data_IF_283729110019
#
_entry.id   IF_283729110019
#
_cell.length_a   1.000
_cell.length_b   1.000
_cell.length_c   1.000
_cell.angle_alpha   90.00
_cell.angle_beta   90.00
_cell.angle_gamma   90.00
#
_symmetry.space_group_name_H-M   'P 1'
#
loop_
_entity.id
_entity.type
_entity.pdbx_description
1 polymer ?
#
# COMPACT_ATOMS: atom_id res chain seq x y z
N UNK A 1 41.26 3.23 12.88
CA UNK A 1 40.71 4.82 13.00
C UNK A 1 39.58 4.88 12.37
N UNK A 2 38.44 4.70 13.18
CA UNK A 2 36.95 4.16 12.27
C UNK A 2 36.80 5.91 11.83
N UNK A 3 36.69 5.94 9.96
CA UNK A 3 36.75 7.25 9.87
C UNK A 3 35.38 8.23 9.97
N UNK A 4 35.41 9.26 10.69
CA UNK A 4 34.11 9.85 11.26
C UNK A 4 33.16 9.89 10.15
N UNK A 5 33.52 10.35 8.54
CA UNK A 5 32.68 10.40 7.74
C UNK A 5 31.69 8.88 7.68
N UNK A 6 32.42 7.49 8.01
CA UNK A 6 31.62 6.50 8.24
C UNK A 6 30.50 6.15 8.86
N UNK A 7 31.24 7.25 10.42
CA UNK A 7 30.09 7.45 11.17
C UNK A 7 28.83 7.90 11.29
N UNK A 8 29.16 9.51 10.52
CA UNK A 8 27.93 10.33 9.96
C UNK A 8 27.13 9.34 8.87
N UNK A 9 27.63 8.50 8.22
CA UNK A 9 27.06 7.88 6.94
C UNK A 9 26.01 6.87 7.36
N UNK A 10 26.78 5.59 8.64
CA UNK A 10 25.94 5.13 9.39
C UNK A 10 24.19 5.92 9.75
N UNK A 11 25.29 6.96 10.89
CA UNK A 11 23.55 7.83 11.39
C UNK A 11 22.55 8.14 10.56
N UNK A 12 22.91 8.42 9.32
CA UNK A 12 22.30 9.82 8.46
C UNK A 12 21.16 8.43 7.58
N UNK A 13 22.29 7.24 7.43
CA UNK A 13 21.37 5.96 7.06
C UNK A 13 20.01 5.57 7.76
N UNK A 14 20.69 5.53 9.08
CA UNK A 14 19.72 4.61 9.86
C UNK A 14 18.16 5.33 10.04
N UNK A 15 18.17 7.37 9.75
CA UNK A 15 17.40 7.39 10.41
C UNK A 15 15.91 7.16 9.92
N UNK A 16 15.71 6.79 8.94
CA UNK A 16 14.48 6.66 7.92
C UNK A 16 13.96 4.88 8.38
N UNK A 17 15.02 3.73 8.18
CA UNK A 17 14.96 2.81 8.58
C UNK A 17 14.12 2.65 10.58
N UNK A 18 14.86 3.41 11.05
CA UNK A 18 14.69 3.46 12.30
C UNK A 18 13.28 4.15 13.17
N UNK A 19 12.95 5.21 12.11
CA UNK A 19 11.71 5.37 12.04
C UNK A 19 10.55 5.47 11.66
N UNK A 20 10.75 3.98 10.60
CA UNK A 20 9.90 3.21 10.41
C UNK A 20 9.68 1.69 11.57
N UNK A 21 10.71 1.04 11.81
CA UNK A 21 10.69 0.39 13.03
C UNK A 21 9.57 0.48 14.14
N UNK A 22 10.43 1.78 14.30
CA UNK A 22 9.88 2.62 15.79
C UNK A 22 7.86 2.46 15.34
N UNK A 23 7.74 3.35 14.27
CA UNK A 23 6.59 3.57 13.99
C UNK A 23 5.65 1.87 13.64
N UNK A 24 6.24 0.95 13.50
CA UNK A 24 5.66 -0.06 13.60
C UNK A 24 5.43 -0.73 14.46
N UNK A 25 6.39 -0.62 15.45
CA UNK A 25 6.33 -1.31 17.22
C UNK A 25 5.40 -0.50 17.61
N UNK A 26 5.24 1.02 17.47
CA UNK A 26 4.29 1.72 18.62
C UNK A 26 2.86 1.33 17.42
N UNK A 27 2.29 1.18 15.90
CA UNK A 27 1.10 1.29 15.95
C UNK A 27 0.52 -0.06 16.31
N UNK A 28 1.53 -1.63 16.38
CA UNK A 28 0.61 -2.63 17.16
C UNK A 28 -0.17 -2.24 18.44
N UNK A 29 0.64 -1.81 18.93
CA UNK A 29 0.10 -1.18 20.23
C UNK A 29 -1.43 -0.35 20.06
N UNK A 30 -1.72 0.04 18.82
CA UNK A 30 -3.00 0.68 18.34
C UNK A 30 -4.10 -0.10 18.14
N UNK A 31 -3.17 -1.14 17.64
CA UNK A 31 -4.61 -2.23 17.11
C UNK A 31 -5.49 -2.57 17.95
N UNK A 32 -5.23 -2.68 19.35
CA UNK A 32 -5.95 -3.91 20.22
C UNK A 32 -7.42 -2.67 20.83
N UNK A 33 -6.45 -0.92 20.26
CA UNK A 33 -8.22 -0.51 20.49
C UNK A 33 -9.47 -0.08 19.83
N UNK A 34 -9.33 -1.25 18.77
CA UNK A 34 -10.46 -1.29 17.90
C UNK A 34 -10.44 -0.09 16.77
N UNK A 35 -9.49 0.94 16.51
CA UNK A 35 -9.51 1.83 16.03
C UNK A 35 -8.38 1.44 14.85
N UNK A 36 -8.18 2.42 13.48
CA UNK A 36 -7.45 2.09 12.56
C UNK A 36 -5.74 2.58 13.19
N UNK A 37 -5.16 2.31 12.20
CA UNK A 37 -3.55 2.38 13.18
C UNK A 37 -3.19 3.80 12.46
N UNK A 38 -4.07 4.25 11.39
CA UNK A 38 -3.60 6.24 11.06
C UNK A 38 -5.00 7.11 11.78
N UNK A 39 -5.86 6.26 12.17
CA UNK A 39 -6.90 6.89 13.55
C UNK A 39 -6.13 7.50 14.71
N UNK A 40 -5.42 5.97 14.95
CA UNK A 40 -4.92 6.60 16.61
C UNK A 40 -4.04 7.07 16.47
N UNK A 41 -3.24 7.62 15.38
CA UNK A 41 -1.84 7.88 15.50
C UNK A 41 -2.35 9.48 15.33
N UNK A 42 -3.46 9.91 14.59
CA UNK A 42 -4.01 11.33 14.55
C UNK A 42 -5.07 12.02 16.00
N UNK A 43 -5.21 10.45 16.73
CA UNK A 43 -5.87 11.16 18.08
C UNK A 43 -4.39 11.34 19.15
N UNK A 44 -3.34 10.49 19.03
CA UNK A 44 -2.43 10.72 19.38
C UNK A 44 -1.45 12.11 19.74
N UNK A 45 -1.27 12.89 18.29
CA UNK A 45 -0.91 14.21 17.97
C UNK A 45 -1.92 14.85 17.74
N UNK A 46 -3.18 14.78 18.02
CA UNK A 46 -4.12 16.15 18.56
C UNK A 46 -3.75 16.03 19.63
N UNK A 47 -3.16 15.17 20.62
CA UNK A 47 -3.32 15.29 22.08
C UNK A 47 -2.26 16.05 22.17
N UNK A 48 -0.91 15.49 21.73
CA UNK A 48 -0.24 16.19 21.98
C UNK A 48 0.28 17.49 21.31
N UNK A 49 -0.63 18.15 20.45
CA UNK A 49 -0.35 19.73 19.56
C UNK A 49 -1.36 20.42 20.67
N UNK A 50 -2.69 19.65 21.51
CA UNK A 50 -3.23 20.75 22.30
C UNK A 50 -4.51 20.29 21.25
N UNK A 51 -5.65 20.19 22.12
CA UNK A 51 -7.43 20.38 21.75
C UNK A 51 -7.18 21.94 20.72
N UNK A 52 -7.93 21.51 19.23
CA UNK A 52 -7.95 22.91 18.59
C UNK A 52 -7.41 23.00 17.17
N UNK A 53 -6.54 22.13 16.80
CA UNK A 53 -5.75 21.68 15.46
C UNK A 53 -6.41 22.03 14.30
N UNK A 54 -6.20 22.47 13.20
CA UNK A 54 -6.62 22.67 12.03
C UNK A 54 -6.47 21.82 11.74
N UNK A 55 -7.06 21.08 10.34
CA UNK A 55 -6.94 20.11 9.84
C UNK A 55 -5.21 20.06 8.58
N UNK A 56 -5.13 21.35 8.39
CA UNK A 56 -3.75 21.43 7.41
C UNK A 56 -2.71 21.05 8.81
N UNK A 57 -2.45 21.48 9.62
CA UNK A 57 -1.39 21.75 10.62
C UNK A 57 -1.30 20.31 10.94
N UNK A 58 -2.51 19.26 11.32
CA UNK A 58 -2.08 17.78 11.23
C UNK A 58 -2.31 17.20 10.13
N UNK A 59 -2.17 17.58 8.83
CA UNK A 59 -1.80 16.53 7.79
C UNK A 59 -0.32 16.72 7.50
N UNK A 60 0.19 18.34 7.64
CA UNK A 60 1.23 18.38 8.00
C UNK A 60 2.41 17.36 8.80
N UNK A 61 1.61 17.69 9.70
CA UNK A 61 2.44 16.65 10.99
C UNK A 61 2.59 15.38 10.74
N UNK A 62 1.41 14.76 10.29
CA UNK A 62 1.52 13.12 9.94
C UNK A 62 2.13 12.85 8.28
N UNK A 63 2.63 14.33 7.71
CA UNK A 63 2.81 13.75 6.55
C UNK A 63 1.62 13.35 5.59
N UNK A 64 0.75 13.87 5.53
CA UNK A 64 -0.32 13.08 5.38
C UNK A 64 -0.76 13.91 3.88
N UNK A 65 -1.63 13.51 2.99
CA UNK A 65 -2.48 13.96 2.15
C UNK A 65 -3.37 14.61 2.27
N UNK A 66 -4.05 15.38 2.27
CA UNK A 66 -5.58 16.63 2.83
C UNK A 66 -6.01 15.40 2.90
N UNK A 67 -6.91 14.81 1.81
CA UNK A 67 -7.92 14.23 1.14
C UNK A 67 -7.81 13.13 1.90
N UNK A 68 -6.82 12.10 2.33
CA UNK A 68 -6.44 11.10 3.15
C UNK A 68 -6.96 11.76 4.64
N UNK A 69 -6.26 12.52 4.78
CA UNK A 69 -6.46 13.20 6.43
C UNK A 69 -8.05 13.14 6.66
N UNK A 70 -8.84 14.09 5.71
CA UNK A 70 -10.19 14.58 6.28
C UNK A 70 -10.85 13.20 5.87
N UNK A 71 -10.78 11.92 5.36
CA UNK A 71 -11.45 10.59 5.78
C UNK A 71 -11.28 10.30 7.21
N UNK A 72 -10.01 10.12 7.58
CA UNK A 72 -9.54 9.67 8.91
C UNK A 72 -10.27 10.47 9.42
N UNK A 73 -10.58 11.33 9.79
CA UNK A 73 -11.15 12.63 10.57
C UNK A 73 -12.34 12.27 10.69
N UNK A 74 -13.12 12.25 9.71
CA UNK A 74 -14.75 12.02 9.54
C UNK A 74 -15.04 10.73 10.07
N UNK A 75 -14.14 9.35 9.47
CA UNK A 75 -14.26 8.41 10.73
C UNK A 75 -14.50 8.36 11.83
N UNK A 76 -13.63 9.25 12.52
CA UNK A 76 -13.04 9.24 14.00
C UNK A 76 -14.54 10.20 14.63
N UNK A 77 -15.02 11.05 13.80
CA UNK A 77 -16.00 12.09 14.41
C UNK A 77 -17.13 11.09 14.39
N UNK A 78 -17.32 10.11 13.12
CA UNK A 78 -18.73 9.39 13.19
C UNK A 78 -18.03 8.28 14.59
N UNK A 79 -17.58 8.05 14.41
CA UNK A 79 -16.77 7.02 16.04
C UNK A 79 -17.13 7.58 17.26
N UNK A 80 -18.00 9.15 16.96
CA UNK A 80 -17.53 10.05 18.66
C UNK A 80 -16.88 10.04 19.04
N UNK A 81 -15.25 10.04 18.64
CA UNK A 81 -14.07 10.08 19.21
C UNK A 81 -14.09 11.97 19.02
N UNK A 82 -13.85 12.59 18.34
CA UNK A 82 -13.41 13.66 17.47
C UNK A 82 -14.86 14.84 17.18
N UNK A 83 -14.94 16.09 17.73
CA UNK A 83 -15.63 16.84 17.33
C UNK A 83 -15.29 18.15 16.52
N UNK A 84 -15.88 18.15 15.23
CA UNK A 84 -14.95 19.67 14.79
C UNK A 84 -16.06 21.04 15.11
N UNK A 85 -15.31 21.69 15.42
CA UNK A 85 -16.02 23.18 15.57
C UNK A 85 -15.26 24.27 14.59
N UNK A 86 -16.42 25.72 13.99
CA UNK A 86 -15.25 26.76 13.22
C UNK A 86 -14.24 27.42 14.07
N UNK A 87 -13.43 27.54 13.84
CA UNK A 87 -12.40 28.17 14.16
C UNK A 87 -12.54 29.57 15.03
N UNK A 88 -12.49 30.10 16.40
CA UNK A 88 -12.78 31.15 16.94
C UNK A 88 -12.29 32.80 16.26
N UNK A 89 -11.24 32.54 15.38
CA UNK A 89 -10.94 33.58 14.19
C UNK A 89 -11.09 34.01 13.06
N UNK A 90 -11.03 32.18 12.31
CA UNK A 90 -11.22 31.95 10.80
C UNK A 90 -12.82 31.06 10.96
N UNK A 91 -13.77 31.33 10.37
CA UNK A 91 -14.76 30.39 10.05
C UNK A 91 -14.70 29.50 8.98
N UNK A 92 -13.28 29.34 8.06
CA UNK A 92 -12.91 28.95 7.02
C UNK A 92 -12.44 27.53 7.69
N UNK A 93 -11.47 28.03 8.74
CA UNK A 93 -10.72 26.95 9.60
C UNK A 93 -11.49 25.91 10.55
N UNK A 94 -11.70 24.66 10.05
CA UNK A 94 -12.46 23.67 10.47
C UNK A 94 -10.67 23.20 12.24
N UNK A 95 -11.66 23.51 13.07
CA UNK A 95 -10.54 22.80 14.59
C UNK A 95 -11.13 21.52 14.98
N UNK A 96 -10.37 20.61 15.20
CA UNK A 96 -10.66 19.77 15.87
C UNK A 96 -10.59 19.13 17.71
N UNK A 97 -11.75 19.05 18.05
CA UNK A 97 -12.03 18.96 19.61
C UNK A 97 -11.90 17.60 19.80
N UNK A 98 -11.64 16.88 20.82
CA UNK A 98 -12.08 15.78 21.93
C UNK A 98 -13.27 15.84 22.48
N UNK A 99 -14.43 14.09 22.10
CA UNK A 99 -15.26 14.10 23.22
C UNK A 99 -14.70 13.29 24.31
N UNK A 100 -15.49 13.41 25.26
CA UNK A 100 -15.03 12.74 26.49
C UNK A 100 -14.31 11.34 26.03
N UNK A 101 -15.18 10.39 25.00
CA UNK A 101 -14.84 8.91 24.55
C UNK A 101 -13.19 9.46 24.26
N UNK A 102 -13.61 10.24 23.19
CA UNK A 102 -11.80 10.63 22.55
C UNK A 102 -10.86 10.81 23.73
N UNK A 103 -10.85 11.57 24.92
CA UNK A 103 -9.93 12.26 25.77
C UNK A 103 -9.68 10.46 26.25
N UNK A 104 -10.38 9.90 27.07
CA UNK A 104 -10.57 8.38 26.96
C UNK A 104 -9.78 7.55 26.68
N UNK A 105 -9.96 7.18 25.72
CA UNK A 105 -9.28 6.83 24.76
C UNK A 105 -8.36 7.16 24.56
N UNK A 106 -8.01 8.23 23.85
CA UNK A 106 -6.24 8.58 23.97
C UNK A 106 -5.69 8.70 25.40
N UNK A 107 -5.73 8.58 26.27
CA UNK A 107 -5.03 8.20 27.72
C UNK A 107 -5.11 6.64 27.99
N UNK A 108 -6.04 5.73 27.30
CA UNK A 108 -5.94 4.32 27.06
C UNK A 108 -4.32 4.18 26.51
N UNK A 109 -4.62 4.52 25.17
CA UNK A 109 -3.41 4.37 23.98
C UNK A 109 -2.12 4.95 24.62
N UNK A 110 -1.99 6.45 25.52
CA UNK A 110 -0.61 6.38 26.31
C UNK A 110 -0.43 6.41 26.90
N UNK A 111 -1.06 5.31 27.73
CA UNK A 111 -0.52 4.12 28.93
C UNK A 111 0.11 3.36 28.16
N UNK A 112 -0.55 2.29 27.29
CA UNK A 112 0.04 1.31 26.63
C UNK A 112 1.42 2.15 26.06
N UNK A 113 1.33 3.21 25.56
CA UNK A 113 2.58 3.45 24.21
C UNK A 113 3.72 3.68 25.30
N UNK A 114 3.11 4.30 27.33
CA UNK A 114 4.29 4.43 27.96
C UNK A 114 4.99 3.19 28.33
N UNK A 115 4.04 2.24 28.88
CA UNK A 115 4.38 0.78 28.96
C UNK A 115 5.38 -0.21 27.64
N UNK A 116 5.01 0.23 26.39
CA UNK A 116 5.65 0.06 25.43
C UNK A 116 7.16 0.48 25.43
N UNK A 117 6.93 2.18 25.51
CA UNK A 117 8.75 2.90 25.78
C UNK A 117 9.44 2.36 26.70
N UNK A 118 8.89 2.19 27.81
CA UNK A 118 9.85 1.46 29.17
C UNK A 118 10.04 0.15 28.63
N UNK A 119 9.44 -0.45 27.65
CA UNK A 119 10.17 -2.07 27.99
C UNK A 119 10.97 -2.22 26.31
N UNK A 120 10.79 -1.75 25.71
CA UNK A 120 11.30 -0.85 24.49
C UNK A 120 12.82 -0.75 24.73
N UNK A 121 13.06 0.58 25.72
CA UNK A 121 14.27 1.45 26.06
C UNK A 121 14.71 0.67 27.06
N UNK A 122 14.17 0.11 27.93
CA UNK A 122 14.62 -0.78 29.05
C UNK A 122 16.24 -0.98 29.03
N UNK A 123 16.78 -1.21 28.08
CA UNK A 123 18.13 -1.40 27.85
C UNK A 123 19.26 -0.30 27.60
N UNK A 124 18.88 0.93 27.61
CA UNK A 124 19.34 2.40 27.64
C UNK A 124 19.55 3.13 29.21
N UNK A 125 20.90 3.39 29.13
CA UNK A 125 20.57 4.33 29.98
C UNK A 125 20.07 5.91 30.11
N UNK A 126 20.15 6.52 30.98
CA UNK A 126 19.41 8.14 31.02
C UNK A 126 20.67 8.80 30.23
N UNK A 127 21.61 8.66 29.91
CA UNK A 127 23.14 9.18 29.77
C UNK A 127 22.94 8.75 27.80
N UNK A 128 22.68 7.52 27.66
CA UNK A 128 22.41 7.41 26.29
C UNK A 128 21.35 7.52 25.33
N UNK A 129 20.01 8.12 26.19
CA UNK A 129 19.07 8.45 25.79
C UNK A 129 19.02 10.34 25.84
N UNK A 130 19.90 10.99 27.07
CA UNK A 130 20.17 12.35 26.63
C UNK A 130 20.98 12.51 25.56
N UNK A 131 22.51 11.35 25.60
CA UNK A 131 23.32 11.96 24.34
C UNK A 131 22.65 11.67 22.92
N UNK A 132 21.51 10.45 22.09
CA UNK A 132 20.42 11.01 21.26
C UNK A 132 19.89 11.71 21.09
N UNK A 133 19.16 12.26 22.02
CA UNK A 133 18.44 13.58 22.04
C UNK A 133 19.17 14.79 21.87
N UNK A 134 20.77 14.99 22.35
CA UNK A 134 21.08 16.04 21.58
C UNK A 134 21.45 15.86 20.18
N UNK A 135 21.95 14.49 19.75
CA UNK A 135 22.17 13.98 17.86
C UNK A 135 20.63 14.46 17.42
N UNK A 136 19.44 14.45 17.22
CA UNK A 136 18.51 14.99 17.12
C UNK A 136 17.80 16.21 17.40
N UNK A 137 18.59 16.97 18.68
CA UNK A 137 18.11 18.54 18.43
C UNK A 137 19.51 18.99 17.12
N UNK A 138 20.28 18.95 17.02
CA UNK A 138 21.38 18.71 16.81
C UNK A 138 20.43 18.84 14.65
N UNK A 139 19.90 18.55 14.51
CA UNK A 139 19.48 17.56 12.98
C UNK A 139 18.58 18.72 12.88
N UNK A 140 17.55 18.62 13.76
CA UNK A 140 16.28 19.20 13.63
C UNK A 140 16.60 20.97 13.75
N UNK A 141 17.72 21.45 14.28
CA UNK A 141 18.13 22.63 14.48
C UNK A 141 18.94 23.30 13.19
N UNK A 142 19.71 22.09 12.63
CA UNK A 142 20.02 22.13 10.96
C UNK A 142 19.10 22.16 9.89
N UNK A 143 18.23 20.98 10.07
CA UNK A 143 16.66 21.82 9.45
C UNK A 143 16.14 23.35 9.70
N UNK A 144 16.00 23.67 10.98
CA UNK A 144 16.11 25.13 11.02
C UNK A 144 16.24 26.18 10.44
N UNK A 145 17.76 25.96 10.30
CA UNK A 145 18.71 26.71 10.68
C UNK A 145 19.12 26.59 8.21
N UNK A 146 18.19 25.80 8.09
CA UNK A 146 18.24 25.63 6.55
C UNK A 146 17.71 27.47 6.50
N UNK A 147 18.43 28.08 5.43
CA UNK A 147 17.81 29.40 5.04
C UNK A 147 16.24 28.99 4.38
N UNK A 148 15.62 30.12 4.79
CA UNK A 148 14.09 30.12 4.70
C UNK A 148 13.68 30.28 2.99
N UNK A 149 13.45 28.59 2.20
CA UNK A 149 13.97 28.26 1.18
C UNK A 149 14.98 28.81 0.15
N UNK A 150 16.46 28.96 0.17
CA UNK A 150 17.09 29.21 -1.03
C UNK A 150 15.86 28.67 -2.36
N UNK A 151 15.59 29.79 -2.88
CA UNK A 151 14.77 29.73 -3.50
C UNK A 151 15.31 29.08 -4.88
N UNK A 152 16.63 28.89 -5.15
CA UNK A 152 16.78 28.18 -6.15
C UNK A 152 17.40 26.80 -5.86
N UNK A 153 16.92 26.28 -4.48
CA UNK A 153 17.04 24.85 -4.60
C UNK A 153 15.71 24.08 -4.43
N UNK A 154 14.80 24.75 -3.52
CA UNK A 154 13.09 24.23 -3.97
C UNK A 154 13.30 24.55 -5.48
N UNK A 155 13.39 25.51 -6.32
CA UNK A 155 13.36 25.27 -8.02
C UNK A 155 13.87 24.44 -8.61
N UNK A 156 15.02 23.52 -7.94
CA UNK A 156 15.81 22.21 -8.09
C UNK A 156 14.77 21.08 -8.23
N UNK A 157 14.48 20.89 -6.65
CA UNK A 157 13.50 20.29 -6.10
C UNK A 157 11.91 19.90 -7.57
N UNK A 158 11.59 21.15 -7.04
CA UNK A 158 10.54 21.61 -8.03
C UNK A 158 10.69 21.21 -9.40
N UNK A 159 11.87 21.96 -9.96
CA UNK A 159 12.17 21.42 -11.70
C UNK A 159 12.34 20.12 -11.76
N UNK A 160 13.03 19.30 -10.89
CA UNK A 160 13.25 17.81 -10.90
C UNK A 160 11.43 17.17 -10.83
N UNK A 161 10.56 17.30 -9.75
CA UNK A 161 9.44 16.46 -9.42
C UNK A 161 8.62 17.07 -10.89
N UNK A 162 8.30 18.51 -11.34
CA UNK A 162 7.65 18.60 -12.56
C UNK A 162 8.34 18.11 -13.73
N UNK A 163 9.66 17.83 -13.99
CA UNK A 163 10.20 17.25 -15.01
C UNK A 163 9.54 15.94 -15.10
N UNK A 164 9.58 15.02 -13.85
CA UNK A 164 8.88 13.67 -13.39
C UNK A 164 7.63 13.61 -14.64
N UNK A 165 6.84 14.60 -13.57
CA UNK A 165 5.51 15.05 -13.95
C UNK A 165 5.37 15.36 -15.47
N UNK A 166 6.20 16.20 -15.91
CA UNK A 166 6.10 16.31 -17.17
C UNK A 166 6.19 14.94 -18.00
N UNK A 167 7.56 13.91 -18.17
CA UNK A 167 7.83 12.99 -18.47
C UNK A 167 6.83 11.98 -18.50
N UNK A 168 6.02 12.05 -17.31
CA UNK A 168 4.43 10.76 -17.42
C UNK A 168 3.95 11.35 -18.12
N UNK A 169 3.13 12.56 -18.13
CA UNK A 169 2.18 13.00 -19.09
C UNK A 169 2.92 12.76 -20.90
N UNK A 170 4.19 13.29 -21.04
CA UNK A 170 4.79 13.15 -22.65
C UNK A 170 4.59 11.81 -22.74
N UNK A 171 4.79 10.73 -21.94
CA UNK A 171 5.02 9.30 -22.11
C UNK A 171 3.42 8.84 -22.41
N UNK A 172 2.25 9.48 -21.47
CA UNK A 172 1.39 8.99 -21.66
C UNK A 172 0.49 9.49 -22.79
N UNK A 173 0.92 10.84 -23.50
CA UNK A 173 0.39 11.39 -24.44
C UNK A 173 1.47 10.56 -25.69
N UNK A 174 2.22 10.42 -25.88
CA UNK A 174 3.01 9.47 -26.90
C UNK A 174 2.43 7.96 -27.28
N UNK A 175 2.48 7.42 -25.75
CA UNK A 175 1.52 6.93 -26.37
C UNK A 175 -0.15 6.27 -26.94
N UNK A 176 -0.75 7.64 -26.36
CA UNK A 176 -2.05 7.51 -27.06
C UNK A 176 -2.31 8.47 -28.43
N UNK A 177 -1.25 8.83 -28.84
CA UNK A 177 -0.71 9.20 -29.99
C UNK A 177 -0.36 7.85 -31.05
N UNK A 178 0.68 7.26 -30.65
CA UNK A 178 0.96 5.85 -31.52
C UNK A 178 -0.30 5.02 -31.69
N UNK A 179 -1.41 4.98 -30.50
CA UNK A 179 -2.12 3.96 -30.90
C UNK A 179 -3.26 4.79 -31.45
N UNK A 180 -3.67 6.01 -31.46
CA UNK A 180 -4.49 6.43 -32.46
C UNK A 180 -3.69 6.33 -34.22
N UNK A 181 -2.31 6.48 -34.23
CA UNK A 181 -1.50 6.53 -35.52
C UNK A 181 -1.85 5.12 -36.10
N UNK A 182 -1.72 4.07 -35.05
CA UNK A 182 -2.11 2.72 -35.86
C UNK A 182 -3.25 2.30 -35.87
N UNK A 183 -4.14 2.71 -34.97
CA UNK A 183 -5.77 2.75 -35.69
C UNK A 183 -5.99 3.17 -36.82
N UNK A 184 -5.40 4.56 -36.84
CA UNK A 184 -5.63 5.23 -38.12
C UNK A 184 -5.04 4.86 -39.64
N UNK A 185 -4.01 3.99 -39.37
CA UNK A 185 -3.29 3.64 -40.55
C UNK A 185 -3.99 2.20 -40.80
N UNK A 186 -4.55 1.67 -39.82
CA UNK A 186 -5.17 0.40 -40.44
C UNK A 186 -7.03 1.00 -41.27
N UNK A 187 -7.50 2.16 -40.28
CA UNK A 187 -8.46 2.94 -40.74
C UNK A 187 -8.43 3.45 -42.39
N UNK A 188 -7.27 3.57 -42.85
CA UNK A 188 -7.01 4.26 -44.26
C UNK A 188 -7.78 3.69 -44.88
N UNK A 189 -9.14 4.08 -46.05
CA UNK A 189 -9.78 3.79 -46.63
C UNK A 189 -9.07 3.48 -48.06
N UNK A 190 -7.70 3.55 -48.16
CA UNK A 190 -6.85 3.23 -49.60
C UNK A 190 -6.39 2.19 -49.73
N UNK A 191 -7.45 0.92 -48.62
CA UNK A 191 -7.60 -0.45 -49.33
C UNK A 191 -8.91 -0.80 -49.68
N UNK A 192 -9.31 -0.29 -49.55
CA UNK A 192 -11.05 -0.42 -50.55
C UNK A 192 -11.04 -1.59 -51.12
N UNK A 193 -10.06 -1.64 -52.19
CA UNK A 193 -9.59 -2.96 -53.15
C UNK A 193 -8.66 -3.94 -52.70
N UNK A 194 -8.34 -3.84 -51.59
CA UNK A 194 -7.38 -5.40 -50.65
C UNK A 194 -8.31 -6.04 -50.10
N UNK A 195 -9.41 -5.95 -49.55
CA UNK A 195 -9.88 -6.27 -48.07
C UNK A 195 -11.55 -6.98 -48.85
N UNK A 196 -12.02 -7.19 -49.56
CA UNK A 196 -13.02 -7.98 -49.85
C UNK A 196 -12.49 -9.37 -50.51
N UNK A 197 -11.34 -9.57 -49.85
CA UNK A 197 -11.13 -11.39 -49.83
C UNK A 197 -10.77 -12.08 -48.35
N UNK A 198 -10.66 -10.70 -47.37
CA UNK A 198 -10.32 -10.97 -45.84
C UNK A 198 -10.85 -11.25 -44.97
N UNK A 199 -12.78 -10.35 -45.09
CA UNK A 199 -13.55 -10.68 -44.33
C UNK A 199 -14.69 -12.08 -44.59
N UNK A 200 -14.28 -12.41 -45.08
CA UNK A 200 -15.00 -13.57 -45.23
C UNK A 200 -13.63 -15.25 -43.91
N UNK A 201 -14.54 -15.01 -43.02
CA UNK A 201 -14.39 -15.98 -42.33
C UNK A 201 -15.57 -17.15 -42.05
N UNK A 202 -14.81 -18.18 -43.11
CA UNK A 202 -15.66 -19.15 -43.37
C UNK A 202 -16.54 -19.34 -42.56
N UNK A 203 -18.15 -19.18 -42.07
CA UNK A 203 -18.93 -19.90 -41.65
C UNK A 203 -19.37 -21.13 -42.29
N UNK A 204 -18.38 -21.82 -41.38
CA UNK A 204 -18.61 -23.69 -41.66
C UNK A 204 -18.91 -24.59 -40.77
N UNK A 205 -20.46 -24.27 -41.04
CA UNK A 205 -21.41 -25.42 -40.38
C UNK A 205 -20.36 -26.65 -39.83
N UNK A 206 -20.40 -26.80 -38.45
CA UNK A 206 -20.23 -28.59 -38.35
C UNK A 206 -21.07 -28.67 -36.64
N UNK A 207 -22.10 -29.75 -37.38
CA UNK A 207 -22.76 -30.32 -36.06
C UNK A 207 -21.51 -31.05 -34.76
N UNK A 208 -22.10 -31.30 -33.79
CA UNK A 208 -22.13 -32.10 -32.66
C UNK A 208 -21.62 -32.97 -33.08
N UNK A 209 -20.32 -33.84 -32.67
CA UNK A 209 -20.23 -34.46 -30.76
C UNK A 209 -18.88 -34.27 -30.12
N UNK A 210 -18.81 -34.28 -28.93
CA UNK A 210 -18.08 -35.18 -27.46
C UNK A 210 -16.87 -34.86 -27.57
N UNK A 211 -16.12 -34.64 -26.09
CA UNK A 211 -14.98 -34.52 -25.50
C UNK A 211 -13.80 -33.55 -25.13
N UNK A 212 -13.98 -33.06 -24.13
CA UNK A 212 -12.90 -32.72 -23.40
C UNK A 212 -12.55 -31.65 -22.66
N UNK A 213 -12.84 -31.53 -21.53
CA UNK A 213 -11.97 -30.72 -20.60
C UNK A 213 -12.50 -28.63 -20.79
N UNK A 214 -13.41 -28.93 -19.36
CA UNK A 214 -13.54 -28.04 -18.78
C UNK A 214 -12.56 -26.44 -18.51
N UNK A 215 -13.64 -25.46 -19.53
CA UNK A 215 -12.80 -24.58 -18.96
C UNK A 215 -13.42 -23.44 -18.16
N UNK A 216 -12.38 -23.46 -17.16
CA UNK A 216 -12.71 -22.53 -15.74
C UNK A 216 -14.08 -21.65 -15.91
N UNK A 217 -15.11 -21.73 -15.15
CA UNK A 217 -15.75 -20.59 -14.84
C UNK A 217 -15.34 -19.63 -13.63
N UNK A 218 -14.71 -18.47 -14.15
CA UNK A 218 -14.83 -17.49 -13.56
C UNK A 218 -14.78 -16.30 -14.41
N UNK A 219 -16.17 -15.73 -14.14
CA UNK A 219 -16.59 -14.26 -14.69
C UNK A 219 -16.83 -14.01 -15.71
N UNK A 220 -18.25 -13.94 -16.50
CA UNK A 220 -18.76 -13.29 -17.33
C UNK A 220 -18.78 -11.53 -17.35
N UNK A 221 -18.54 -11.19 -16.25
CA UNK A 221 -18.67 -9.73 -16.05
C UNK A 221 -17.79 -9.01 -16.86
N UNK A 222 -16.28 -9.38 -17.17
CA UNK A 222 -15.95 -8.49 -17.83
C UNK A 222 -16.00 -8.12 -19.74
N UNK A 223 -16.11 -9.02 -19.88
CA UNK A 223 -16.08 -9.39 -21.11
C UNK A 223 -17.20 -9.64 -22.63
N UNK A 224 -18.60 -9.73 -21.89
CA UNK A 224 -19.62 -10.20 -22.77
C UNK A 224 -20.81 -9.22 -22.06
N UNK A 225 -20.73 -8.63 -20.82
CA UNK A 225 -22.01 -7.72 -20.47
C UNK A 225 -22.67 -7.13 -21.98
N UNK A 226 -22.10 -5.94 -22.08
CA UNK A 226 -23.20 -5.82 -23.22
C UNK A 226 -23.18 -6.30 -24.14
N UNK A 227 -22.67 -7.91 -24.78
CA UNK A 227 -23.09 -8.41 -25.78
C UNK A 227 -24.42 -9.53 -25.53
N UNK A 228 -24.99 -9.47 -23.91
CA UNK A 228 -26.16 -10.53 -23.39
C UNK A 228 -27.24 -9.70 -23.16
N UNK A 229 -26.75 -8.51 -23.01
CA UNK A 229 -27.97 -7.15 -22.60
C UNK A 229 -28.02 -6.40 -23.82
N UNK A 230 -27.78 -5.59 -24.34
CA UNK A 230 -27.73 -4.88 -25.68
C UNK A 230 -29.13 -5.92 -26.61
N UNK A 231 -28.89 -6.95 -27.45
CA UNK A 231 -30.14 -7.33 -27.76
C UNK A 231 -30.87 -7.75 -27.56
N UNK A 232 -31.17 -8.30 -26.64
CA UNK A 232 -32.81 -8.61 -25.88
C UNK A 232 -33.19 -7.48 -25.31
N UNK A 233 -32.90 -6.34 -25.24
CA UNK A 233 -33.12 -5.17 -24.83
C UNK A 233 -33.33 -3.83 -25.76
N UNK A 234 -32.68 -4.27 -27.05
CA UNK A 234 -32.60 -3.23 -27.71
C UNK A 234 -33.73 -2.84 -28.02
N UNK A 235 -35.01 -3.04 -28.04
CA UNK A 235 -36.63 -2.35 -28.22
C UNK A 235 -36.68 -1.88 -26.95
N UNK A 236 -36.53 -1.73 -25.82
CA UNK A 236 -36.76 -1.25 -24.83
C UNK A 236 -35.80 -0.43 -24.31
N UNK A 237 -35.55 0.71 -24.63
CA UNK A 237 -34.38 1.77 -23.80
C UNK A 237 -34.41 2.03 -23.03
N UNK A 238 -35.44 2.14 -22.31
CA UNK A 238 -35.76 2.70 -20.91
C UNK A 238 -35.40 1.37 -19.98
N UNK A 239 -35.78 0.17 -20.63
CA UNK A 239 -35.05 -1.12 -19.38
C UNK A 239 -33.70 -1.19 -19.70
N UNK A 240 -33.62 -1.07 -21.38
CA UNK A 240 -32.21 -1.03 -20.89
C UNK A 240 -30.50 0.04 -20.44
N UNK A 241 -31.34 1.26 -20.44
CA UNK A 241 -30.52 2.16 -19.95
C UNK A 241 -30.76 1.83 -18.48
N UNK A 242 -31.71 1.20 -17.63
CA UNK A 242 -32.27 0.85 -16.02
C UNK A 242 -30.88 -0.15 -15.92
N UNK A 243 -30.98 -1.33 -16.42
CA UNK A 243 -29.82 -2.28 -16.44
C UNK A 243 -28.61 -1.95 -16.61
N UNK A 244 -28.30 -1.36 -17.24
CA UNK A 244 -26.61 -0.23 -17.77
C UNK A 244 -26.46 0.29 -16.56
N UNK A 245 -27.26 1.62 -15.86
CA UNK A 245 -27.31 2.15 -14.44
C UNK A 245 -26.95 1.04 -13.38
N UNK A 246 -27.69 -0.01 -13.05
CA UNK A 246 -27.65 -1.37 -11.90
C UNK A 246 -26.28 -1.51 -12.24
N UNK A 247 -25.77 -2.21 -13.34
CA UNK A 247 -24.63 -2.36 -13.63
C UNK A 247 -23.50 -1.69 -13.05
N UNK A 248 -23.67 -0.55 -13.64
CA UNK A 248 -22.28 0.10 -13.55
C UNK A 248 -22.64 0.99 -11.98
N UNK A 249 -23.22 0.90 -11.46
CA UNK A 249 -23.61 1.17 -10.05
C UNK A 249 -23.00 0.37 -9.07
N UNK A 250 -23.76 -1.04 -9.36
CA UNK A 250 -23.40 -1.89 -8.50
C UNK A 250 -21.80 -2.43 -8.71
N UNK A 251 -21.11 -2.36 -9.99
CA UNK A 251 -20.08 -2.59 -9.95
C UNK A 251 -18.84 -1.10 -9.40
N UNK A 252 -18.81 -0.34 -9.64
CA UNK A 252 -18.30 1.03 -8.98
C UNK A 252 -18.58 0.74 -7.76
N UNK A 253 -19.57 0.48 -7.22
CA UNK A 253 -19.94 0.66 -5.33
C UNK A 253 -18.91 -0.69 -4.76
N UNK A 254 -19.12 -1.59 -5.07
CA UNK A 254 -17.81 -3.06 -5.03
C UNK A 254 -16.27 -2.72 -5.29
N UNK A 255 -16.21 -1.66 -6.25
CA UNK A 255 -14.87 -1.32 -6.37
C UNK A 255 -14.56 -0.37 -5.49
N UNK A 256 -15.17 0.41 -4.89
CA UNK A 256 -15.35 1.34 -3.62
C UNK A 256 -15.07 0.39 -2.37
N UNK A 257 -15.42 -0.38 -2.45
CA UNK A 257 -15.55 -1.09 -1.06
C UNK A 257 -14.25 -2.12 -0.76
N UNK A 258 -13.82 -2.46 -2.11
CA UNK A 258 -12.28 -3.29 -2.29
C UNK A 258 -10.85 -1.96 -2.09
N UNK A 259 -10.16 -2.28 -1.41
CA UNK A 259 -9.14 -1.32 -1.44
C UNK A 259 -7.92 -2.35 -1.12
N UNK A 260 -7.94 -2.86 -2.14
CA UNK A 260 -6.55 -3.95 -2.68
C UNK A 260 -6.71 -3.51 -4.33
N UNK A 261 -5.28 -3.68 -5.07
CA UNK A 261 -5.66 -3.49 -6.67
C UNK A 261 -6.35 -3.95 -7.20
N UNK A 262 -7.15 -5.06 -6.50
CA UNK A 262 -7.94 -5.66 -7.72
C UNK A 262 -9.18 -5.00 -7.83
N UNK A 263 -9.28 -3.93 -7.51
CA UNK A 263 -10.67 -2.87 -7.72
C UNK A 263 -10.89 -2.35 -8.81
N UNK A 264 -9.63 -2.66 -9.63
CA UNK A 264 -9.41 -2.32 -11.03
C UNK A 264 -10.06 -3.39 -11.89
N UNK A 265 -10.18 -4.47 -11.78
CA UNK A 265 -11.04 -5.80 -12.20
C UNK A 265 -12.56 -5.31 -12.16
N UNK A 266 -12.87 -4.58 -11.29
CA UNK A 266 -14.40 -3.99 -10.87
C UNK A 266 -14.50 -3.04 -12.16
N UNK A 267 -13.50 -2.03 -11.81
CA UNK A 267 -13.68 -0.94 -12.48
C UNK A 267 -13.75 -1.26 -13.91
N UNK A 268 -13.05 -1.69 -15.03
CA UNK A 268 -13.52 -1.96 -15.80
C UNK A 268 -14.26 -2.16 -16.39
N UNK A 269 -14.97 -3.21 -16.26
CA UNK A 269 -15.95 -3.46 -16.93
C UNK A 269 -17.29 -2.62 -16.61
N UNK A 270 -17.12 -2.06 -15.65
CA UNK A 270 -18.30 -0.71 -15.04
C UNK A 270 -18.41 0.22 -16.41
N UNK A 271 -16.90 0.53 -16.97
CA UNK A 271 -17.02 1.83 -17.62
C UNK A 271 -17.15 1.23 -19.59
N UNK A 272 -16.70 -0.22 -19.50
CA UNK A 272 -16.80 -0.54 -20.92
C UNK A 272 -18.03 -0.64 -21.31
N UNK A 273 -18.88 -2.01 -20.40
CA UNK A 273 -20.03 -1.87 -20.84
C UNK A 273 -21.46 -0.56 -21.31
N UNK A 274 -21.38 0.32 -20.66
CA UNK A 274 -21.99 1.55 -21.29
C UNK A 274 -21.41 1.72 -22.51
N UNK A 275 -20.60 2.12 -22.32
CA UNK A 275 -19.29 2.21 -23.83
C UNK A 275 -20.20 2.17 -24.88
N UNK A 276 -19.78 0.35 -24.99
CA UNK A 276 -20.42 -0.23 -25.78
C UNK A 276 -22.06 -0.24 -25.83
N UNK A 277 -22.68 -0.11 -24.75
CA UNK A 277 -24.41 -0.23 -25.03
C UNK A 277 -24.83 0.95 -25.81
N UNK A 278 -24.03 2.76 -25.44
CA UNK A 278 -24.61 3.72 -25.76
C UNK A 278 -24.05 3.58 -27.50
N UNK A 279 -22.91 3.49 -27.61
CA UNK A 279 -22.50 2.96 -28.91
C UNK A 279 -23.63 2.14 -29.81
N UNK A 280 -24.32 1.57 -29.58
CA UNK A 280 -25.03 0.07 -30.14
C UNK A 280 -26.31 0.71 -30.00
N UNK A 281 -27.14 1.42 -29.80
CA UNK A 281 -28.38 2.51 -29.65
C UNK A 281 -29.08 1.90 -31.03
N UNK A 282 -28.45 2.55 -31.84
CA UNK A 282 -28.60 2.50 -33.74
C UNK A 282 -28.40 1.77 -34.30
N UNK A 283 -28.12 0.40 -33.56
CA UNK A 283 -27.49 -0.46 -34.71
C UNK A 283 -27.05 -1.83 -33.87
N UNK A 284 -28.24 -2.44 -33.00
CA UNK A 284 -28.04 -3.75 -31.83
C UNK A 284 -27.46 -4.40 -32.28
N UNK A 285 -27.93 -4.90 -33.56
CA UNK A 285 -27.38 -6.00 -34.89
C UNK A 285 -25.96 -5.85 -34.59
N UNK A 286 -25.07 -4.66 -34.63
CA UNK A 286 -23.70 -5.33 -34.76
C UNK A 286 -23.15 -5.31 -33.65
N UNK A 287 -24.12 -5.28 -32.20
CA UNK A 287 -23.36 -4.80 -30.90
C UNK A 287 -22.03 -5.78 -30.63
N UNK A 288 -21.86 -7.04 -31.29
CA UNK A 288 -20.59 -7.70 -31.38
C UNK A 288 -19.56 -7.37 -31.66
N UNK A 289 -19.20 -6.23 -33.12
CA UNK A 289 -18.45 -6.39 -33.84
C UNK A 289 -18.07 -5.18 -33.05
N UNK A 290 -19.01 -4.51 -32.79
CA UNK A 290 -18.83 -3.03 -31.95
C UNK A 290 -17.82 -3.27 -30.42
N UNK A 291 -18.22 -4.13 -29.93
CA UNK A 291 -17.12 -4.90 -28.84
C UNK A 291 -16.66 -5.58 -29.16
N UNK A 292 -16.16 -5.74 -29.96
CA UNK A 292 -14.74 -6.76 -30.56
C UNK A 292 -13.65 -5.50 -30.85
N UNK A 293 -14.11 -4.91 -32.07
CA UNK A 293 -13.60 -2.94 -32.23
C UNK A 293 -12.85 -2.10 -30.45
N UNK A 294 -14.10 -2.56 -29.78
CA UNK A 294 -13.80 -1.46 -28.49
C UNK A 294 -12.46 -2.50 -27.76
N UNK A 295 -12.77 -3.90 -27.76
CA UNK A 295 -11.92 -4.53 -27.19
C UNK A 295 -10.53 -4.41 -27.86
N UNK A 296 -10.00 -4.55 -29.06
CA UNK A 296 -8.80 -4.24 -29.69
C UNK A 296 -8.29 -2.61 -30.22
N UNK A 297 -8.67 -2.07 -30.05
CA UNK A 297 -8.96 -0.18 -29.52
C UNK A 297 -8.53 -0.18 -27.91
N UNK A 298 -8.71 -1.22 -27.43
CA UNK A 298 -8.33 -1.06 -25.73
C UNK A 298 -6.82 -2.20 -25.78
N UNK A 299 -6.76 -3.07 -25.74
CA UNK A 299 -5.44 -3.63 -26.40
C UNK A 299 -4.63 -3.08 -26.90
N UNK A 300 -4.48 -2.57 -28.14
CA UNK A 300 -3.66 -1.29 -28.99
C UNK A 300 -3.37 -0.52 -27.56
N UNK A 301 -3.94 0.15 -27.27
CA UNK A 301 -3.73 1.37 -26.17
C UNK A 301 -2.68 0.75 -25.16
N UNK A 302 -3.16 -0.21 -24.51
CA UNK A 302 -2.12 -0.70 -23.76
C UNK A 302 -0.71 -1.46 -24.01
N UNK A 303 -0.66 -2.06 -25.39
CA UNK A 303 -0.13 -2.43 -25.76
C UNK A 303 0.93 -0.97 -26.18
N UNK A 304 0.47 -0.41 -27.03
CA UNK A 304 1.66 1.40 -26.95
C UNK A 304 1.77 1.94 -26.09
N UNK A 305 0.84 2.07 -24.99
CA UNK A 305 1.05 2.51 -23.49
C UNK A 305 2.54 1.68 -22.92
N UNK A 306 2.80 0.14 -23.05
CA UNK A 306 3.29 -0.69 -22.28
C UNK A 306 4.80 -0.28 -23.36
N UNK A 307 4.63 -0.49 -24.78
CA UNK A 307 5.53 -0.21 -25.78
C UNK A 307 6.49 1.19 -25.33
N UNK A 308 5.77 2.27 -25.33
CA UNK A 308 6.32 3.33 -24.87
C UNK A 308 6.96 3.44 -23.67
N UNK A 309 6.45 3.07 -22.73
CA UNK A 309 6.69 2.94 -21.48
C UNK A 309 7.97 2.13 -21.24
N UNK A 310 8.28 0.77 -21.82
CA UNK A 310 10.36 0.67 -22.23
C UNK A 310 10.53 1.31 -22.80
N UNK A 311 10.21 1.54 -23.68
CA UNK A 311 11.35 2.41 -24.64
C UNK A 311 11.70 4.40 -23.70
N UNK A 312 10.66 5.18 -23.29
CA UNK A 312 11.02 6.52 -22.95
C UNK A 312 11.97 6.64 -22.14
N UNK A 313 12.28 5.91 -20.96
CA UNK A 313 12.85 5.52 -19.65
C UNK A 313 12.74 4.26 -19.13
N UNK A 314 13.46 3.13 -19.30
CA UNK A 314 13.34 1.51 -18.52
C UNK A 314 13.74 2.31 -17.47
N UNK A 315 12.66 1.77 -16.10
CA UNK A 315 13.28 2.28 -14.93
C UNK A 315 13.94 0.98 -14.58
N UNK A 316 14.74 0.91 -14.48
CA UNK A 316 16.13 0.12 -13.69
C UNK A 316 15.47 -0.39 -12.21
N UNK A 317 14.96 -1.56 -12.64
CA UNK A 317 14.42 -2.35 -11.03
C UNK A 317 15.94 -2.16 -10.38
N UNK A 318 16.86 -2.58 -10.94
CA UNK A 318 18.21 -2.58 -10.78
C UNK A 318 18.35 -1.52 -10.00
N UNK A 319 18.57 -0.76 -9.87
CA UNK A 319 18.85 0.49 -9.18
C UNK A 319 17.95 0.86 -7.94
N UNK A 320 17.62 0.03 -7.93
CA UNK A 320 16.16 0.29 -6.39
C UNK A 320 16.95 -1.27 -5.64
N UNK A 321 16.76 -2.61 -6.17
CA UNK A 321 17.31 -3.72 -5.83
C UNK A 321 18.96 -4.05 -5.34
N UNK A 322 19.57 -3.13 -6.04
CA UNK A 322 21.20 -2.87 -5.67
C UNK A 322 21.56 -3.21 -4.13
N UNK A 323 21.11 -1.96 -3.64
CA UNK A 323 21.45 -1.64 -2.19
C UNK A 323 20.38 -2.61 -1.05
N UNK A 324 19.61 -3.59 -1.95
CA UNK A 324 18.84 -4.76 -1.26
C UNK A 324 19.72 -5.78 -1.17
N UNK A 325 19.80 -6.20 -2.13
CA UNK A 325 21.03 -7.78 -2.63
C UNK A 325 21.97 -7.43 -1.73
N UNK A 326 22.57 -5.99 -1.74
CA UNK A 326 24.22 -5.64 -1.24
C UNK A 326 23.58 -5.73 0.52
N UNK A 327 22.88 -5.43 0.99
CA UNK A 327 21.99 -5.75 2.37
C UNK A 327 22.01 -7.41 2.96
N UNK A 328 21.11 -8.17 1.98
CA UNK A 328 21.22 -9.77 1.99
C UNK A 328 22.19 -10.55 2.16
N UNK A 329 23.04 -9.75 1.23
CA UNK A 329 24.72 -10.74 1.17
C UNK A 329 25.39 -10.55 1.92
N UNK A 330 25.45 -9.24 2.47
CA UNK A 330 26.43 -8.82 4.44
C UNK A 330 25.66 -9.49 5.15
N UNK A 331 24.19 -9.55 5.30
CA UNK A 331 23.72 -10.36 6.54
C UNK A 331 24.19 -11.77 6.36
N UNK A 332 23.99 -12.47 5.08
CA UNK A 332 24.62 -14.00 4.60
C UNK A 332 25.57 -14.46 4.83
N UNK A 333 26.49 -13.35 4.49
CA UNK A 333 27.93 -13.48 5.04
C UNK A 333 28.48 -13.77 6.01
N UNK A 334 27.21 -12.57 7.21
CA UNK A 334 27.57 -12.51 8.55
C UNK A 334 27.53 -13.56 8.93
N UNK A 335 26.24 -14.26 8.80
CA UNK A 335 25.53 -15.31 8.92
C UNK A 335 26.46 -16.90 9.16
N UNK A 336 27.35 -16.75 8.12
CA UNK A 336 28.24 -17.78 7.30
C UNK A 336 29.18 -17.79 8.28
N UNK A 337 29.89 -16.27 8.65
CA UNK A 337 31.13 -16.48 9.66
C UNK A 337 30.46 -16.81 11.17
N UNK A 338 29.67 -16.51 11.61
CA UNK A 338 29.34 -16.98 12.67
C UNK A 338 28.87 -18.15 12.54
N UNK A 339 28.50 -19.10 12.10
CA UNK A 339 28.24 -20.65 11.51
C UNK A 339 29.62 -21.36 12.00
N UNK A 340 30.45 -20.55 10.93
CA UNK A 340 31.67 -21.00 10.92
C UNK A 340 32.88 -20.45 12.09
N UNK A 341 32.42 -19.81 12.54
CA UNK A 341 33.61 -19.42 13.54
C UNK A 341 33.41 -20.09 15.42
N UNK A 342 32.19 -20.68 14.94
CA UNK A 342 31.85 -21.59 16.16
C UNK A 342 31.83 -20.59 18.00
N UNK A 343 31.13 -19.57 17.34
CA UNK A 343 31.02 -18.47 18.19
C UNK A 343 29.80 -19.10 19.18
N UNK A 344 29.24 -18.90 20.45
CA UNK A 344 28.30 -19.57 21.25
C UNK A 344 27.03 -18.59 20.60
N UNK A 345 26.08 -18.81 19.98
CA UNK A 345 24.72 -17.87 19.76
C UNK A 345 24.48 -17.06 20.89
N UNK A 346 24.28 -16.21 21.08
CA UNK A 346 23.38 -15.12 21.33
C UNK A 346 21.74 -15.61 20.87
N UNK A 347 21.04 -16.39 21.92
CA UNK A 347 19.83 -16.76 21.39
C UNK A 347 19.07 -16.17 20.27
N UNK A 348 18.39 -16.63 19.27
CA UNK A 348 17.57 -15.52 18.65
C UNK A 348 16.59 -15.60 19.19
N UNK A 349 16.29 -14.36 19.35
CA UNK A 349 14.65 -13.73 20.23
C UNK A 349 13.57 -14.00 18.75
N UNK A 350 12.77 -15.33 18.99
CA UNK A 350 11.70 -16.03 18.23
C UNK A 350 10.80 -14.61 17.13
N UNK A 351 11.50 -14.51 16.31
CA UNK A 351 10.68 -13.44 15.23
C UNK A 351 9.33 -14.55 15.43
N UNK A 352 8.42 -13.59 16.26
CA UNK A 352 6.70 -14.39 16.61
C UNK A 352 6.46 -13.61 14.52
N UNK A 353 6.56 -14.98 13.89
CA UNK A 353 6.22 -14.91 12.39
C UNK A 353 4.29 -15.83 12.69
N UNK A 354 3.76 -15.16 12.79
CA UNK A 354 2.27 -15.73 11.94
C UNK A 354 2.45 -17.19 12.37
N UNK A 355 1.40 -17.62 13.46
CA UNK A 355 0.79 -19.14 14.09
C UNK A 355 -0.65 -18.64 12.98
N UNK A 356 -1.08 -19.31 11.63
CA UNK A 356 -2.69 -19.27 11.40
C UNK A 356 -3.33 -19.63 12.66
N UNK A 357 -4.52 -19.54 12.95
CA UNK A 357 -5.14 -19.73 14.22
C UNK A 357 -5.68 -21.41 14.00
N UNK A 358 -4.86 -22.52 14.85
CA UNK A 358 -6.19 -23.50 15.33
C UNK A 358 -6.65 -23.09 16.23
N UNK A 359 -8.49 -23.10 16.76
CA UNK A 359 -9.54 -23.15 17.40
C UNK A 359 -8.66 -24.39 18.92
N UNK A 360 -9.48 -24.26 19.42
CA UNK A 360 -9.57 -25.20 20.68
C UNK A 360 -10.24 -25.91 20.42
N UNK A 361 -9.94 -27.45 20.54
CA UNK A 361 -10.70 -28.50 20.90
C UNK A 361 -9.70 -29.73 21.96
N UNK A 362 -10.48 -29.54 22.82
CA UNK A 362 -10.76 -30.52 24.01
C UNK A 362 -9.58 -31.58 24.06
N UNK A 363 -9.23 -31.95 25.33
CA UNK A 363 -8.81 -33.29 25.65
C UNK A 363 -7.29 -33.31 26.10
N UNK A 364 -6.26 -33.37 26.64
CA UNK A 364 -5.27 -34.86 27.43
C UNK A 364 -4.87 -33.93 28.63
N UNK A 365 -5.31 -34.69 29.50
CA UNK A 365 -5.11 -34.36 30.58
C UNK A 365 -3.41 -34.37 31.52
N UNK A 366 -3.26 -34.04 32.38
CA UNK A 366 -2.11 -34.07 32.71
C UNK A 366 -1.51 -35.14 33.66
N UNK A 367 -0.23 -35.75 33.52
CA UNK A 367 0.59 -36.63 34.29
C UNK A 367 1.74 -36.05 34.66
N UNK A 368 1.98 -36.44 36.08
CA UNK A 368 2.90 -35.58 37.49
C UNK A 368 4.02 -36.24 36.95
N UNK A 369 4.72 -35.70 38.24
CA UNK A 369 6.84 -35.92 37.70
C UNK A 369 7.63 -37.28 38.61
N UNK A 370 8.44 -37.69 37.90
CA UNK A 370 9.62 -38.44 38.62
C UNK A 370 10.42 -37.69 39.91
N UNK A 371 10.59 -38.20 40.52
CA UNK A 371 11.80 -37.67 41.57
C UNK A 371 13.34 -38.04 40.72
N UNK A 372 14.33 -37.29 41.76
CA UNK A 372 15.47 -37.25 41.44
C UNK A 372 15.88 -38.61 42.79
N UNK A 373 17.42 -38.99 42.38
CA UNK A 373 17.90 -39.56 42.83
C UNK A 373 19.07 -39.19 44.29
N UNK A 374 18.98 -39.55 45.60
CA UNK A 374 19.82 -38.92 46.27
C UNK A 374 21.53 -39.39 46.77
N UNK A 375 22.24 -38.89 47.03
CA UNK A 375 23.39 -39.42 47.72
C UNK A 375 23.94 -40.30 48.11
N UNK A 376 25.34 -40.67 48.19
CA UNK A 376 26.23 -40.93 49.05
C UNK A 376 27.06 -40.44 49.65
N UNK A 377 27.67 -40.53 50.55
CA UNK A 377 28.88 -40.00 51.83
C UNK A 377 30.11 -40.56 51.91
N UNK A 378 31.37 -39.51 52.07
CA UNK A 378 32.17 -39.75 52.74
C UNK A 378 33.65 -38.69 52.49
N UNK A 379 33.39 -37.29 54.16
CA UNK A 379 34.38 -37.84 54.99
C UNK A 379 36.10 -37.01 54.46
N UNK A 380 36.24 -36.18 55.49
CA UNK A 380 36.58 -35.15 55.44
C UNK A 380 38.45 -34.73 55.53
N UNK A 381 39.49 -34.27 55.15
CA UNK A 381 40.76 -33.82 55.38
C UNK A 381 40.74 -32.29 55.69
N UNK A 382 41.74 -31.92 56.49
CA UNK A 382 41.82 -30.31 57.24
C UNK A 382 43.21 -29.95 56.40
N UNK A 383 43.44 -28.47 56.31
CA UNK A 383 44.44 -27.33 56.42
C UNK A 383 45.67 -27.99 55.65
N UNK A 384 46.28 -26.63 54.97
CA UNK A 384 47.17 -26.03 55.15
C UNK A 384 46.95 -24.86 54.53
N UNK A 385 46.80 -23.26 54.41
CA UNK A 385 47.94 -22.75 55.01
C UNK A 385 49.29 -22.09 54.02
N UNK A 386 49.60 -21.30 53.73
CA UNK A 386 50.65 -20.32 53.39
C UNK A 386 50.53 -20.32 51.78
N UNK A 387 50.84 -18.98 51.27
CA UNK A 387 50.74 -17.63 51.81
C UNK A 387 50.69 -16.44 50.95
#
# INVERSE_FOLDING_TARGET
MEDIDLLRLRLTSSLRPMGVLWRHIAQEALTVHGISVSGGSALLFIGRLGEGVSHSALAEELGMEPASLVRIVDQLSQAGLLRREQGLHDRRVKTLWFTDAGRELTRKIETELVALRSRVLAPLSKADLEAALRVFHVLEQAAQTRPPNDPMLDKRHDRAAARRDWLFSARTFAAAMLALYIALALACPARAGRWHGLHRVPSADRRHPLQGGVPRVRHPAGRGGAVFVVPPLANEPVLLSLVVALWSGSLLYLSMLDHTPRHYLLRLPAYTMPLIALSAVYAPENVFDIAVARSEEIALGIVCASVVAALVLPTRVSAALSPRVDGWLRDAAAWATDTLGNAPQPRPRAATGWRPTCWPSTNCLPTSPTTPPAATPSAPQASCARG
#
